data_IF_887797784702
#
_entry.id   IF_887797784702
#
_cell.length_a   1.000
_cell.length_b   1.000
_cell.length_c   1.000
_cell.angle_alpha   90.00
_cell.angle_beta   90.00
_cell.angle_gamma   90.00
#
_symmetry.space_group_name_H-M   'P 1'
#
loop_
_entity.id
_entity.type
_entity.pdbx_description
1 polymer ?
#
# COMPACT_ATOMS: atom_id res chain seq x y z
N UNK A 1 34.63 24.19 -22.53
CA UNK A 1 35.12 23.88 -20.99
C UNK A 1 33.64 22.83 -21.44
N UNK A 2 34.18 21.45 -21.39
CA UNK A 2 33.08 20.52 -21.66
C UNK A 2 32.15 20.49 -20.26
N UNK A 3 30.27 20.62 -20.73
CA UNK A 3 29.53 20.11 -19.62
C UNK A 3 29.48 18.83 -19.00
N UNK A 4 30.30 18.27 -18.32
CA UNK A 4 30.66 16.56 -17.88
C UNK A 4 29.67 15.97 -17.04
N UNK A 5 28.83 17.19 -16.21
CA UNK A 5 28.51 16.99 -14.81
C UNK A 5 26.71 16.68 -15.09
N UNK A 6 26.43 17.11 -16.47
CA UNK A 6 24.86 16.74 -16.67
C UNK A 6 24.52 15.07 -17.75
N UNK A 7 25.52 14.22 -17.90
CA UNK A 7 25.57 13.46 -18.25
C UNK A 7 25.29 11.81 -17.19
N UNK A 8 25.97 12.25 -16.15
CA UNK A 8 25.78 11.06 -15.25
C UNK A 8 24.28 10.68 -14.26
N UNK A 9 23.36 11.28 -14.77
CA UNK A 9 21.94 11.14 -13.77
C UNK A 9 21.44 10.15 -14.80
N UNK A 10 21.48 9.59 -15.85
CA UNK A 10 21.09 8.59 -16.91
C UNK A 10 21.68 7.58 -17.00
N UNK A 11 22.62 7.03 -16.19
CA UNK A 11 23.29 6.33 -16.44
C UNK A 11 22.48 4.93 -16.09
N UNK A 12 21.25 4.52 -16.96
CA UNK A 12 21.01 3.09 -17.32
C UNK A 12 22.10 1.72 -17.42
N UNK A 13 22.26 1.22 -16.10
CA UNK A 13 23.00 0.13 -16.24
C UNK A 13 22.51 -1.30 -16.97
N UNK A 14 22.90 -1.09 -18.24
CA UNK A 14 22.47 -2.42 -19.05
C UNK A 14 22.33 -3.62 -18.81
N UNK A 15 20.83 -3.74 -18.45
CA UNK A 15 20.51 -4.97 -18.02
C UNK A 15 19.32 -5.13 -16.66
N UNK A 16 19.07 -4.43 -16.34
CA UNK A 16 17.89 -4.03 -15.87
C UNK A 16 16.59 -3.73 -16.24
N UNK A 17 15.99 -5.24 -16.69
CA UNK A 17 14.74 -4.79 -17.75
C UNK A 17 13.66 -4.88 -16.10
N UNK A 18 13.24 -3.47 -16.10
CA UNK A 18 12.29 -3.06 -14.58
C UNK A 18 11.05 -3.96 -15.39
N UNK A 19 11.16 -4.93 -14.70
CA UNK A 19 10.05 -5.76 -14.58
C UNK A 19 8.75 -5.62 -14.54
N UNK A 20 7.87 -5.10 -15.64
CA UNK A 20 6.62 -4.83 -15.71
C UNK A 20 5.58 -6.01 -14.80
N UNK A 21 5.04 -5.17 -14.10
CA UNK A 21 3.96 -6.01 -13.24
C UNK A 21 2.58 -5.86 -13.52
N UNK A 22 2.31 -5.20 -14.93
CA UNK A 22 1.06 -5.34 -15.03
C UNK A 22 0.36 -5.98 -14.92
N UNK A 23 -0.79 -5.81 -15.04
CA UNK A 23 -2.14 -7.29 -15.32
C UNK A 23 -2.11 -8.06 -13.75
N UNK A 24 -1.13 -8.04 -13.11
CA UNK A 24 -0.96 -8.94 -11.40
C UNK A 24 -1.87 -8.14 -10.31
N UNK A 25 -2.21 -8.63 -9.64
CA UNK A 25 -2.66 -8.15 -8.54
C UNK A 25 -2.16 -9.05 -6.93
N UNK A 26 -1.99 -8.24 -6.51
CA UNK A 26 -1.26 -7.96 -5.09
C UNK A 26 -1.70 -7.72 -3.69
N UNK A 27 -2.10 -8.46 -2.74
CA UNK A 27 -2.35 -7.93 -1.23
C UNK A 27 -1.19 -8.00 -0.25
N UNK A 28 -1.51 -6.62 0.32
CA UNK A 28 -0.61 -6.45 1.27
C UNK A 28 -1.95 -6.47 2.45
N UNK A 29 -1.33 -7.41 3.23
CA UNK A 29 -1.40 -8.16 4.43
C UNK A 29 -0.92 -7.00 6.13
N UNK A 30 -1.55 -6.50 6.74
CA UNK A 30 -0.77 -6.00 7.93
C UNK A 30 -1.84 -6.18 9.07
N UNK A 31 -0.86 -5.95 9.98
CA UNK A 31 -1.33 -6.33 11.39
C UNK A 31 -3.06 -5.36 11.84
N UNK A 32 -3.43 -6.02 12.62
CA UNK A 32 -4.46 -5.46 13.41
C UNK A 32 -4.07 -5.06 14.50
N UNK A 33 -3.19 -5.23 15.43
CA UNK A 33 -2.56 -4.79 16.62
C UNK A 33 -2.38 -2.96 16.61
N UNK A 34 -2.89 -2.81 17.43
CA UNK A 34 -2.57 -0.84 18.11
C UNK A 34 -2.20 -1.71 18.96
N UNK A 35 -1.32 -2.25 19.72
CA UNK A 35 -0.97 -2.36 21.17
C UNK A 35 0.16 -3.73 21.42
N UNK A 36 1.12 -2.74 21.90
CA UNK A 36 2.14 -3.85 21.96
C UNK A 36 2.17 -4.67 23.48
N UNK A 37 1.83 -6.11 22.63
CA UNK A 37 2.34 -6.93 23.93
C UNK A 37 0.78 -6.21 25.21
N UNK A 38 1.66 -6.76 26.40
CA UNK A 38 1.02 -6.79 28.08
C UNK A 38 1.39 -5.20 28.43
N UNK A 39 2.45 -4.46 27.40
CA UNK A 39 2.51 -3.29 27.98
C UNK A 39 1.50 -2.13 27.81
N UNK A 40 0.61 -2.77 26.83
CA UNK A 40 -0.39 -1.79 26.33
C UNK A 40 -0.07 -0.74 25.64
N UNK A 41 1.23 -0.26 25.13
CA UNK A 41 1.60 1.27 24.13
C UNK A 41 1.21 1.28 23.27
N UNK A 42 0.66 2.07 22.44
CA UNK A 42 0.35 2.04 21.08
C UNK A 42 1.05 2.11 20.21
N UNK A 43 0.45 1.30 19.21
CA UNK A 43 1.85 0.82 17.70
C UNK A 43 0.81 0.36 16.70
N UNK A 44 1.51 -0.25 16.05
CA UNK A 44 0.84 -0.64 14.61
C UNK A 44 1.62 -0.90 13.79
N UNK A 45 1.15 -1.24 12.21
CA UNK A 45 1.85 -1.34 11.39
C UNK A 45 2.69 0.11 11.21
N UNK A 46 4.47 -0.30 10.72
CA UNK A 46 4.82 0.42 10.18
C UNK A 46 4.70 1.34 9.08
N UNK A 47 4.57 2.70 8.63
CA UNK A 47 4.10 3.65 7.66
C UNK A 47 4.59 3.20 6.42
N UNK A 48 5.98 3.19 6.33
CA UNK A 48 7.06 2.73 5.86
C UNK A 48 6.81 1.23 5.05
N UNK A 49 6.67 0.67 6.15
CA UNK A 49 7.13 -1.04 5.47
C UNK A 49 5.44 -1.46 4.74
N UNK A 50 4.00 -0.30 4.73
CA UNK A 50 2.68 -0.14 3.58
C UNK A 50 3.26 0.64 2.63
N UNK A 51 3.36 1.57 2.75
CA UNK A 51 3.80 2.55 1.90
C UNK A 51 4.85 2.20 0.58
N UNK A 52 6.18 2.06 0.96
CA UNK A 52 6.88 1.55 0.19
C UNK A 52 6.83 0.41 -0.81
N UNK A 53 6.22 -0.62 -0.54
CA UNK A 53 5.86 -2.17 -1.35
C UNK A 53 4.09 -1.55 -2.35
N UNK A 54 4.16 -1.18 -1.50
CA UNK A 54 2.31 -0.41 -1.92
C UNK A 54 2.58 0.40 -3.48
N UNK A 55 3.58 1.19 -3.41
CA UNK A 55 4.36 2.08 -4.18
C UNK A 55 4.87 1.48 -5.16
N UNK A 56 5.86 0.88 -4.80
CA UNK A 56 6.75 0.09 -5.68
C UNK A 56 6.11 -0.83 -7.19
N UNK A 57 5.03 -1.71 -6.22
CA UNK A 57 4.36 -2.92 -7.23
C UNK A 57 2.99 -1.59 -7.77
N UNK A 58 2.22 -0.86 -7.02
CA UNK A 58 1.79 0.26 -7.83
C UNK A 58 2.25 0.88 -8.87
N UNK A 59 3.16 1.33 -8.95
CA UNK A 59 4.25 2.31 -9.88
C UNK A 59 5.12 1.13 -11.14
N UNK A 60 5.20 0.22 -10.48
CA UNK A 60 5.13 -1.11 -11.72
C UNK A 60 3.86 -1.42 -12.69
N UNK A 61 3.24 -0.90 -12.49
CA UNK A 61 1.46 -1.25 -12.86
C UNK A 61 0.48 -2.69 -12.48
N UNK A 62 0.66 -3.22 -11.22
CA UNK A 62 0.18 -3.89 -10.33
C UNK A 62 -0.68 -3.45 -9.80
N UNK A 63 -2.31 -3.98 -9.73
CA UNK A 63 -2.96 -3.45 -8.98
C UNK A 63 -2.90 -3.74 -7.44
N UNK A 64 -3.07 -3.15 -6.28
CA UNK A 64 -2.25 -3.68 -5.12
C UNK A 64 -3.36 -3.05 -4.30
N UNK A 65 -3.81 -3.78 -3.57
CA UNK A 65 -5.39 -4.05 -2.20
C UNK A 65 -4.38 -3.82 -1.00
N UNK A 66 -4.64 -3.62 0.40
CA UNK A 66 -4.59 -3.50 1.29
C UNK A 66 -5.33 -4.28 2.43
N UNK A 67 -5.07 -4.90 3.00
CA UNK A 67 -5.92 -5.96 4.26
C UNK A 67 -5.13 -5.64 5.60
N UNK A 68 -6.24 -6.04 6.88
CA UNK A 68 -5.98 -5.93 7.77
C UNK A 68 -6.44 -7.79 8.73
N UNK A 69 -5.37 -8.28 9.43
CA UNK A 69 -5.69 -9.91 9.58
C UNK A 69 -7.30 -9.96 10.04
N UNK A 70 -7.58 -9.35 11.20
CA UNK A 70 -9.23 -9.14 11.64
C UNK A 70 -10.10 -8.47 10.34
N UNK A 71 -9.45 -8.00 9.55
CA UNK A 71 -10.77 -6.77 8.47
C UNK A 71 -10.44 -5.60 9.25
N UNK A 72 -11.01 -4.95 8.31
CA UNK A 72 -11.18 -3.57 9.09
C UNK A 72 -9.84 -2.40 9.10
N UNK A 73 -9.60 -1.29 9.90
CA UNK A 73 -8.63 -0.54 9.87
C UNK A 73 -7.35 -1.27 9.91
N UNK A 74 -6.13 -0.82 9.35
CA UNK A 74 -4.87 -1.14 9.58
C UNK A 74 -4.51 0.18 10.62
N UNK A 75 -4.62 -0.15 11.97
CA UNK A 75 -3.46 0.40 12.83
C UNK A 75 -2.09 1.08 12.74
N UNK A 76 -1.84 2.29 12.20
CA UNK A 76 -0.42 2.57 11.51
C UNK A 76 0.39 3.54 12.99
N UNK A 77 1.70 2.98 13.27
CA UNK A 77 2.32 3.44 14.25
C UNK A 77 2.39 4.68 14.44
N UNK A 78 1.79 5.54 15.02
CA UNK A 78 2.29 6.96 15.15
C UNK A 78 3.59 7.29 15.14
N UNK A 79 4.46 6.85 15.84
CA UNK A 79 5.75 6.47 16.29
C UNK A 79 7.18 6.49 14.63
N UNK A 80 6.39 5.55 13.49
CA UNK A 80 6.86 6.12 11.96
C UNK A 80 6.29 7.13 11.30
N UNK A 81 5.79 7.84 12.17
CA UNK A 81 5.52 9.18 11.52
C UNK A 81 5.79 10.36 11.97
N UNK A 82 7.05 10.27 12.73
CA UNK A 82 7.91 11.60 13.14
C UNK A 82 8.90 11.55 12.06
N UNK A 83 9.72 13.06 12.32
CA UNK A 83 10.68 13.69 10.91
C UNK A 83 11.38 12.80 10.73
N UNK A 84 12.28 11.94 11.95
CA UNK A 84 12.95 11.22 11.16
C UNK A 84 12.78 9.99 10.68
N UNK A 85 11.85 9.53 10.84
CA UNK A 85 11.52 7.89 10.02
C UNK A 85 10.61 8.63 8.54
N UNK A 86 10.08 9.81 8.53
CA UNK A 86 9.63 10.14 6.73
C UNK A 86 10.53 10.01 6.36
N UNK A 87 9.81 9.31 4.90
CA UNK A 87 10.27 8.61 3.44
C UNK A 87 9.61 9.54 2.67
N UNK A 88 10.20 9.57 1.16
CA UNK A 88 9.40 9.83 -0.34
C UNK A 88 7.54 9.21 -0.09
N UNK A 89 8.19 7.96 0.54
CA UNK A 89 6.81 7.00 0.14
C UNK A 89 5.72 7.64 1.41
N UNK A 90 6.21 7.60 2.47
CA UNK A 90 5.49 7.86 3.86
C UNK A 90 4.97 9.17 3.48
N UNK A 91 5.59 10.24 2.87
CA UNK A 91 5.29 11.82 2.36
C UNK A 91 4.45 11.28 1.21
N UNK A 92 4.12 10.59 0.27
CA UNK A 92 3.32 10.36 -0.54
C UNK A 92 2.08 9.67 0.03
N UNK A 93 1.95 8.35 0.84
CA UNK A 93 0.92 8.09 1.58
C UNK A 93 0.04 9.03 2.45
N UNK A 94 0.67 10.33 3.47
CA UNK A 94 0.15 11.27 3.90
C UNK A 94 -0.12 11.96 2.93
N UNK A 95 -0.34 12.17 1.85
CA UNK A 95 -1.03 12.85 0.99
C UNK A 95 -1.70 12.11 -0.11
N UNK A 96 -2.17 10.97 -0.17
CA UNK A 96 -3.18 9.95 -0.76
C UNK A 96 -4.44 9.59 -0.13
N UNK A 97 -5.09 10.07 -0.14
CA UNK A 97 -6.74 9.88 0.44
C UNK A 97 -7.02 8.84 0.10
N UNK A 98 -6.71 7.81 -1.15
CA UNK A 98 -7.12 6.77 -1.75
C UNK A 98 -6.41 5.39 -0.80
N UNK A 99 -5.04 5.61 -0.77
CA UNK A 99 -4.78 4.79 -0.07
C UNK A 99 -4.82 5.31 1.77
N UNK A 100 -5.23 5.96 1.80
CA UNK A 100 -5.64 6.41 3.80
C UNK A 100 -6.87 5.87 3.96
N UNK A 101 -8.19 5.72 3.21
CA UNK A 101 -9.42 5.36 2.99
C UNK A 101 -9.11 3.91 2.64
N UNK A 102 -8.35 3.07 2.09
CA UNK A 102 -8.20 1.78 2.01
C UNK A 102 -7.64 1.12 3.11
N UNK A 103 -6.31 1.66 3.62
CA UNK A 103 -6.12 1.30 4.98
C UNK A 103 -7.21 1.52 6.28
N UNK A 104 -7.81 2.82 6.31
CA UNK A 104 -9.11 2.58 7.37
C UNK A 104 -9.85 1.51 7.18
N UNK A 105 -10.50 1.75 5.97
CA UNK A 105 -11.45 0.31 5.27
C UNK A 105 -11.24 -0.98 5.12
N UNK A 106 -9.81 -1.35 5.44
CA UNK A 106 -9.13 -2.32 5.02
C UNK A 106 -9.91 -3.66 5.01
N UNK A 107 -10.42 -4.19 3.93
CA UNK A 107 -11.86 -5.42 3.64
C UNK A 107 -12.56 -5.07 5.17
N UNK A 108 -13.12 -4.35 5.18
CA UNK A 108 -14.55 -4.38 5.75
C UNK A 108 -15.52 -4.43 5.02
N UNK A 109 -16.76 -4.98 5.09
CA UNK A 109 -17.66 -5.84 4.44
C UNK A 109 -18.33 -4.28 3.71
N UNK A 110 -18.24 -3.46 3.42
CA UNK A 110 -18.50 -2.20 2.04
C UNK A 110 -17.15 -2.21 1.00
N UNK A 111 -16.46 -2.55 1.16
CA UNK A 111 -15.38 -2.74 -0.05
C UNK A 111 -15.72 -3.91 -0.64
N UNK A 112 -16.59 -4.86 -0.23
CA UNK A 112 -16.86 -6.03 -0.97
C UNK A 112 -17.66 -6.11 -1.74
N UNK A 113 -18.63 -4.52 -1.64
CA UNK A 113 -19.49 -4.06 -2.90
C UNK A 113 -19.04 -3.10 -3.80
N UNK A 114 -18.21 -2.47 -4.04
CA UNK A 114 -17.26 -2.15 -4.89
C UNK A 114 -17.05 -3.06 -5.70
N UNK A 115 -15.81 -4.28 -5.73
CA UNK A 115 -15.11 -4.85 -5.92
C UNK A 115 -16.31 -5.99 -6.79
N UNK A 116 -18.00 -6.18 -6.28
CA UNK A 116 -19.25 -6.84 -7.25
C UNK A 116 -19.29 -6.08 -8.47
N UNK A 117 -19.27 -4.86 -8.36
CA UNK A 117 -19.82 -4.09 -9.85
C UNK A 117 -18.83 -4.56 -11.12
N UNK A 118 -17.86 -5.18 -11.39
CA UNK A 118 -16.96 -5.75 -11.90
C UNK A 118 -17.44 -6.67 -12.69
N UNK A 119 -18.19 -7.56 -11.53
CA UNK A 119 -18.15 -9.31 -11.60
C UNK A 119 -19.74 -9.91 -11.72
N UNK A 120 -20.49 -8.92 -11.81
CA UNK A 120 -22.08 -9.41 -12.12
C UNK A 120 -22.82 -8.98 -12.98
N UNK A 121 -22.37 -9.74 -14.54
CA UNK A 121 -23.33 -10.06 -15.79
C UNK A 121 -23.88 -11.16 -15.60
N UNK A 122 -23.60 -11.95 -14.67
CA UNK A 122 -23.98 -13.27 -14.54
C UNK A 122 -23.96 -13.80 -13.12
N UNK A 123 -25.14 -14.15 -11.73
CA UNK A 123 -25.34 -15.04 -11.11
C UNK A 123 -26.39 -14.81 -10.17
N UNK A 124 -27.43 -15.08 -10.41
CA UNK A 124 -28.55 -14.75 -9.10
C UNK A 124 -28.39 -16.20 -8.33
N UNK A 125 -28.21 -15.87 -7.15
CA UNK A 125 -28.56 -17.09 -6.10
C UNK A 125 -29.17 -16.57 -4.53
N UNK A 126 -30.17 -16.79 -4.50
CA UNK A 126 -31.39 -17.20 -3.22
C UNK A 126 -30.63 -17.33 -2.26
N UNK A 127 -30.94 -16.58 -1.00
CA UNK A 127 -30.89 -17.24 0.41
C UNK A 127 -31.88 -18.47 0.68
N UNK A 128 -31.20 -19.40 1.38
CA UNK A 128 -32.53 -20.06 2.30
C UNK A 128 -31.53 -20.18 3.46
#
# INVERSE_FOLDING_TARGET
>A
MANIIQEAKEAVIPGESKTSASGKRILIVATSHDKLGDSGQPTGCWAEELAAPYYIFKDAGAQVDVASIKGGKIPIDIGSLAENFVTPHVNRYLADESLKESVELAFSEGKFFQLRRHLHSRRSWYYV
#
